data_IF_556069685005
#
_entry.id   IF_556069685005
#
_cell.length_a   1.000
_cell.length_b   1.000
_cell.length_c   1.000
_cell.angle_alpha   90.00
_cell.angle_beta   90.00
_cell.angle_gamma   90.00
#
_symmetry.space_group_name_H-M   'P 1'
#
loop_
_entity.id
_entity.type
_entity.pdbx_description
1 polymer ?
#
# COMPACT_ATOMS: atom_id res chain seq x y z
N UNK A 1 -27.78 -19.08 22.34
CA UNK A 1 -27.17 -19.65 23.41
C UNK A 1 -25.91 -19.78 23.37
N UNK A 2 -25.37 -19.22 24.24
CA UNK A 2 -23.74 -18.91 24.85
C UNK A 2 -22.71 -20.16 24.92
N UNK A 3 -21.93 -20.02 24.30
CA UNK A 3 -21.59 -21.22 24.55
C UNK A 3 -19.94 -21.01 24.93
N UNK A 4 -19.50 -20.59 26.17
CA UNK A 4 -18.25 -20.60 26.29
C UNK A 4 -17.26 -21.71 26.78
N UNK A 5 -16.15 -22.18 26.30
CA UNK A 5 -15.32 -23.11 26.16
C UNK A 5 -15.08 -23.83 27.87
N UNK A 6 -15.03 -24.86 27.83
CA UNK A 6 -14.66 -25.52 29.64
C UNK A 6 -13.28 -25.46 29.74
N UNK A 7 -13.24 -25.07 30.83
CA UNK A 7 -11.91 -24.85 31.74
C UNK A 7 -11.27 -26.43 31.94
N UNK A 8 -9.74 -26.67 31.27
CA UNK A 8 -9.56 -27.72 31.51
C UNK A 8 -8.21 -28.08 32.26
N UNK A 9 -7.94 -29.21 33.57
CA UNK A 9 -7.75 -28.95 34.65
C UNK A 9 -6.24 -29.13 33.91
N UNK A 10 -5.00 -28.50 34.76
CA UNK A 10 -3.54 -28.75 35.26
C UNK A 10 -2.75 -29.98 35.10
N UNK A 11 -1.63 -30.49 34.25
CA UNK A 11 -0.65 -31.40 34.73
C UNK A 11 0.80 -30.29 34.32
N UNK A 12 1.41 -30.04 35.29
CA UNK A 12 2.56 -29.55 35.14
C UNK A 12 3.96 -30.43 34.94
N UNK A 13 4.80 -30.32 33.77
CA UNK A 13 6.30 -30.97 34.50
C UNK A 13 7.45 -30.13 34.68
N UNK A 14 8.38 -30.08 35.67
CA UNK A 14 9.06 -29.18 36.36
C UNK A 14 10.51 -29.36 35.37
N UNK A 15 10.61 -28.24 35.45
CA UNK A 15 12.29 -28.03 34.86
C UNK A 15 12.87 -27.42 33.46
N UNK A 16 12.95 -25.94 33.64
CA UNK A 16 14.06 -25.89 33.33
C UNK A 16 13.59 -23.69 32.99
N UNK A 17 14.30 -23.34 34.20
CA UNK A 17 14.57 -22.00 34.79
C UNK A 17 15.39 -21.23 33.35
N UNK A 18 14.30 -20.29 32.64
CA UNK A 18 15.04 -19.37 31.14
C UNK A 18 15.78 -18.48 32.40
N UNK A 19 17.00 -18.07 31.58
CA UNK A 19 17.92 -16.75 32.38
C UNK A 19 16.87 -15.40 31.90
N UNK A 20 16.83 -14.82 33.24
CA UNK A 20 16.29 -13.96 32.56
C UNK A 20 16.18 -12.59 31.62
N UNK A 21 18.07 -12.62 31.52
CA UNK A 21 18.79 -11.69 31.05
C UNK A 21 18.88 -11.28 29.78
N UNK A 22 18.49 -12.42 29.29
CA UNK A 22 18.76 -12.69 27.81
C UNK A 22 17.24 -12.35 27.11
N UNK A 23 16.12 -11.99 27.16
CA UNK A 23 15.11 -11.34 27.36
C UNK A 23 15.03 -9.36 26.37
N UNK A 24 15.48 -8.66 27.49
CA UNK A 24 15.81 -7.16 27.90
C UNK A 24 16.58 -6.74 26.81
N UNK A 25 17.11 -6.82 26.06
CA UNK A 25 18.38 -6.38 25.33
C UNK A 25 17.84 -6.01 23.53
N UNK A 26 16.47 -6.54 23.45
CA UNK A 26 15.58 -6.43 22.33
C UNK A 26 14.09 -5.70 22.12
N UNK A 27 14.16 -4.80 23.34
CA UNK A 27 12.79 -4.20 23.36
C UNK A 27 12.91 -2.77 23.31
N UNK A 28 13.96 -1.90 23.26
CA UNK A 28 14.06 -0.76 23.23
C UNK A 28 14.12 0.38 22.36
N UNK A 29 14.11 -0.32 20.82
CA UNK A 29 13.83 0.53 19.42
C UNK A 29 12.27 0.40 18.90
N UNK A 30 11.50 -0.28 18.95
CA UNK A 30 10.40 -0.65 18.19
C UNK A 30 9.38 0.64 19.16
N UNK A 31 8.98 1.17 17.85
CA UNK A 31 8.09 2.10 18.97
C UNK A 31 6.62 1.65 17.79
N UNK A 32 5.77 2.48 19.43
CA UNK A 32 4.32 1.74 19.47
C UNK A 32 3.43 0.73 18.54
N UNK A 33 3.40 1.58 17.20
CA UNK A 33 3.01 1.02 15.80
C UNK A 33 3.70 0.04 15.45
N UNK A 34 4.88 -0.06 15.09
CA UNK A 34 5.19 -1.38 14.75
C UNK A 34 5.15 -2.39 15.54
N UNK A 35 5.14 -2.37 17.08
CA UNK A 35 5.04 -3.20 17.96
C UNK A 35 2.88 -3.60 17.83
N UNK A 36 2.47 -2.51 17.49
CA UNK A 36 0.85 -3.12 17.74
C UNK A 36 1.25 -3.93 15.78
N UNK A 37 1.36 -3.94 14.72
CA UNK A 37 1.72 -4.26 13.71
C UNK A 37 1.99 -5.62 14.21
N UNK A 38 3.10 -6.07 14.52
CA UNK A 38 3.59 -7.25 15.01
C UNK A 38 2.88 -7.89 16.07
N UNK A 39 2.03 -7.89 16.92
CA UNK A 39 1.15 -8.44 17.55
C UNK A 39 -0.12 -8.79 16.59
N UNK A 40 -0.62 -7.67 16.44
CA UNK A 40 -1.47 -8.21 14.92
C UNK A 40 -1.28 -9.13 14.18
N UNK A 41 0.04 -9.25 13.78
CA UNK A 41 0.21 -10.05 13.15
C UNK A 41 0.35 -11.84 13.53
N UNK A 42 0.58 -11.82 14.92
CA UNK A 42 0.93 -12.91 15.48
C UNK A 42 -0.53 -13.51 15.75
N UNK A 43 -1.36 -12.26 16.57
CA UNK A 43 -2.33 -13.22 17.33
C UNK A 43 -3.32 -13.47 16.13
N UNK A 44 -3.09 -12.93 14.75
CA UNK A 44 -4.28 -13.25 13.23
C UNK A 44 -4.19 -14.61 12.83
N UNK A 45 -2.46 -14.86 13.01
CA UNK A 45 -1.74 -16.40 12.62
C UNK A 45 -1.93 -17.22 13.80
N UNK A 46 -2.11 -17.06 15.44
CA UNK A 46 -2.49 -17.99 15.85
C UNK A 46 -3.70 -18.31 15.75
N UNK A 47 -4.79 -17.05 15.63
CA UNK A 47 -6.07 -17.48 15.55
C UNK A 47 -6.47 -18.33 14.70
N UNK A 48 -5.86 -17.45 13.29
CA UNK A 48 -5.69 -19.06 11.68
C UNK A 48 -5.82 -20.38 11.81
N UNK A 49 -4.33 -20.32 12.70
CA UNK A 49 -4.10 -22.28 12.86
C UNK A 49 -5.27 -22.26 13.61
N UNK A 50 -5.41 -22.03 15.37
CA UNK A 50 -6.54 -22.56 15.88
C UNK A 50 -7.90 -22.94 15.06
N UNK A 51 -8.48 -21.80 14.76
CA UNK A 51 -9.66 -22.01 13.87
C UNK A 51 -9.73 -22.75 12.92
N UNK A 52 -8.97 -22.26 12.01
CA UNK A 52 -9.06 -22.99 10.60
C UNK A 52 -8.36 -24.36 10.37
N UNK A 53 -7.12 -24.70 10.92
CA UNK A 53 -6.01 -25.62 11.07
C UNK A 53 -5.96 -26.48 11.82
N UNK A 54 -6.99 -26.33 12.77
CA UNK A 54 -7.03 -27.19 14.16
C UNK A 54 -5.49 -27.42 14.13
N UNK A 55 -4.71 -26.34 14.68
CA UNK A 55 -3.44 -26.41 15.58
C UNK A 55 -2.98 -25.43 16.47
N UNK A 56 -2.75 -25.67 17.47
CA UNK A 56 -2.39 -24.57 17.99
C UNK A 56 -0.78 -24.23 18.07
N UNK A 57 -0.46 -23.37 18.06
CA UNK A 57 1.06 -22.76 17.91
C UNK A 57 1.76 -21.42 18.94
N UNK A 58 0.78 -21.54 19.50
CA UNK A 58 0.57 -20.52 20.84
C UNK A 58 -0.02 -20.97 21.74
N UNK A 59 0.22 -20.61 22.94
CA UNK A 59 -0.85 -21.12 24.36
C UNK A 59 -1.73 -20.21 24.40
N UNK A 60 -2.89 -20.81 24.83
CA UNK A 60 -4.21 -19.91 25.21
C UNK A 60 -3.54 -18.53 26.78
N UNK A 61 -2.78 -18.98 27.17
CA UNK A 61 -2.17 -17.83 28.08
C UNK A 61 -1.00 -16.57 27.60
N UNK A 62 -0.59 -16.85 26.34
CA UNK A 62 0.61 -16.26 25.63
C UNK A 62 -0.32 -15.78 24.86
N UNK A 63 -1.38 -16.36 23.94
CA UNK A 63 -2.39 -15.25 23.03
C UNK A 63 -3.18 -14.19 24.17
N UNK A 64 -3.59 -14.30 25.47
CA UNK A 64 -4.31 -13.22 25.95
C UNK A 64 -3.34 -12.03 26.11
N UNK A 65 -2.16 -12.77 26.89
CA UNK A 65 -1.27 -12.08 27.14
C UNK A 65 -0.57 -10.93 26.12
N UNK A 66 -0.44 -11.45 25.00
CA UNK A 66 -0.21 -10.21 24.00
C UNK A 66 -1.88 -9.25 23.32
N UNK A 67 -2.42 -10.42 23.65
CA UNK A 67 -4.22 -9.51 23.33
C UNK A 67 -4.42 -8.45 23.63
N UNK A 68 -4.22 -8.19 25.73
CA UNK A 68 -4.13 -7.47 26.65
C UNK A 68 -2.84 -6.13 26.00
N UNK A 69 -1.73 -6.29 25.65
CA UNK A 69 -0.54 -5.98 25.25
C UNK A 69 -1.17 -4.80 24.13
N UNK A 70 -1.64 -5.77 22.73
CA UNK A 70 -2.51 -5.10 22.08
C UNK A 70 -3.23 -3.73 22.00
N UNK A 71 -4.29 -4.19 23.27
CA UNK A 71 -5.26 -3.43 23.28
C UNK A 71 -4.43 -2.00 24.21
N UNK A 72 -3.74 -2.94 25.75
CA UNK A 72 -2.87 -0.92 26.42
C UNK A 72 -2.08 0.02 24.96
N UNK A 73 -1.77 -0.68 23.91
CA UNK A 73 -1.18 0.33 22.59
C UNK A 73 -2.11 0.74 22.28
N UNK A 74 -3.01 0.03 21.98
CA UNK A 74 -4.29 0.97 20.96
C UNK A 74 -4.98 1.92 22.11
N UNK A 75 -4.81 1.90 23.20
CA UNK A 75 -5.49 2.85 24.17
C UNK A 75 -4.42 3.73 24.30
N UNK A 76 -3.26 3.84 24.34
CA UNK A 76 -2.01 4.65 24.86
C UNK A 76 -1.98 5.27 23.30
N UNK A 77 -1.93 4.63 22.15
CA UNK A 77 -2.05 5.47 21.31
C UNK A 77 -2.83 6.15 20.42
N UNK A 78 -4.28 5.83 20.40
CA UNK A 78 -5.68 6.21 20.01
C UNK A 78 -5.36 5.40 18.35
N UNK A 79 -4.68 4.45 18.30
CA UNK A 79 -4.69 4.21 16.86
C UNK A 79 -5.17 2.56 16.79
N UNK A 80 -5.77 2.51 16.21
CA UNK A 80 -6.19 0.95 16.39
C UNK A 80 -6.22 0.14 14.25
N UNK A 81 -5.80 -0.55 14.39
CA UNK A 81 -5.21 -1.47 13.02
C UNK A 81 -6.62 -1.70 12.36
N UNK A 82 -6.53 -1.40 11.11
CA UNK A 82 -7.93 -2.33 10.31
C UNK A 82 -7.89 -3.86 10.69
N UNK A 83 -6.86 -4.58 10.70
CA UNK A 83 -6.53 -6.03 10.56
C UNK A 83 -6.60 -6.64 12.55
N UNK A 84 -7.06 -5.59 13.26
CA UNK A 84 -6.50 -5.86 14.72
C UNK A 84 -7.80 -6.91 15.33
N UNK A 85 -6.94 -7.77 16.09
CA UNK A 85 -8.16 -9.03 16.46
C UNK A 85 -9.02 -8.42 17.75
N UNK A 86 -9.14 -7.17 18.03
CA UNK A 86 -9.79 -6.33 18.80
C UNK A 86 -10.50 -5.98 18.52
N UNK A 87 -10.31 -5.48 17.25
CA UNK A 87 -12.45 -5.13 16.45
C UNK A 87 -12.71 -6.27 15.46
N UNK A 88 -14.33 -6.23 15.71
CA UNK A 88 -14.92 -6.85 15.03
C UNK A 88 -14.90 -6.36 13.51
N UNK A 89 -14.37 -6.35 12.41
CA UNK A 89 -14.64 -6.17 11.08
C UNK A 89 -15.61 -6.77 10.63
N UNK A 90 -17.08 -6.12 10.19
CA UNK A 90 -18.01 -6.58 9.48
C UNK A 90 -17.72 -6.88 8.22
N UNK A 91 -17.46 -7.92 7.65
CA UNK A 91 -17.52 -8.25 5.79
C UNK A 91 -18.69 -7.62 5.43
N UNK A 92 -18.86 -6.99 4.20
CA UNK A 92 -19.71 -5.96 3.57
C UNK A 92 -20.38 -7.10 2.33
N UNK A 93 -21.18 -7.50 1.83
CA UNK A 93 -21.13 -7.63 0.30
C UNK A 93 -22.37 -6.37 -0.36
N UNK A 94 -21.88 -6.02 -1.25
CA UNK A 94 -23.03 -4.79 -2.22
C UNK A 94 -23.38 -5.38 -3.50
N UNK A 95 -24.54 -5.49 -4.16
CA UNK A 95 -24.29 -5.44 -5.67
C UNK A 95 -23.58 -4.43 -6.52
N UNK A 96 -23.20 -3.36 -6.51
CA UNK A 96 -22.18 -2.79 -7.15
C UNK A 96 -21.41 -1.62 -6.14
N UNK A 97 -20.79 -1.32 -6.72
CA UNK A 97 -19.57 -0.11 -5.79
C UNK A 97 -20.41 1.74 -6.42
N UNK A 98 -20.64 1.70 -5.13
CA UNK A 98 -21.09 3.80 -5.75
C UNK A 98 -19.97 4.51 -6.33
N UNK A 99 -20.45 5.41 -7.35
CA UNK A 99 -19.09 5.87 -7.48
C UNK A 99 -19.54 7.69 -7.05
N UNK A 100 -18.10 8.70 -6.87
CA UNK A 100 -18.35 9.37 -6.02
C UNK A 100 -17.08 10.58 -6.88
N UNK A 101 -17.68 11.59 -7.30
CA UNK A 101 -16.84 12.53 -7.57
C UNK A 101 -15.85 13.02 -6.67
N UNK A 102 -14.30 13.31 -7.11
CA UNK A 102 -13.39 13.47 -6.59
C UNK A 102 -13.30 15.29 -5.97
N UNK A 103 -13.16 15.82 -5.02
CA UNK A 103 -13.20 17.66 -4.88
C UNK A 103 -12.02 17.81 -5.41
N UNK A 104 -11.14 17.32 -5.73
CA UNK A 104 -9.99 18.04 -6.92
C UNK A 104 -9.50 16.88 -7.33
N UNK A 105 -9.15 16.84 -9.20
CA UNK A 105 -8.71 15.96 -9.81
C UNK A 105 -7.30 15.00 -9.53
N UNK A 106 -7.45 14.37 -10.11
CA UNK A 106 -5.99 13.42 -9.36
C UNK A 106 -5.47 12.91 -10.78
N UNK A 107 -4.40 13.96 -11.05
CA UNK A 107 -3.58 14.10 -12.35
C UNK A 107 -2.37 13.48 -11.93
N UNK A 108 -2.30 12.60 -13.41
CA UNK A 108 -1.02 11.99 -13.72
C UNK A 108 0.61 12.79 -13.45
N UNK A 109 1.59 12.15 -13.55
CA UNK A 109 2.78 12.87 -13.10
C UNK A 109 3.10 12.86 -14.60
N UNK A 110 4.16 13.87 -14.42
CA UNK A 110 5.67 14.11 -15.31
C UNK A 110 6.20 13.13 -15.48
N UNK A 111 6.88 12.96 -16.55
CA UNK A 111 7.81 11.74 -16.49
C UNK A 111 9.11 12.36 -17.05
N UNK A 112 10.09 11.46 -16.82
CA UNK A 112 12.03 11.74 -17.11
C UNK A 112 12.05 10.47 -16.70
N UNK A 113 13.17 10.10 -17.85
CA UNK A 113 14.30 8.94 -17.82
C UNK A 113 15.53 9.30 -17.65
N UNK A 114 15.46 10.73 -17.70
CA UNK A 114 16.79 11.82 -17.63
C UNK A 114 17.34 11.54 -15.92
N UNK A 115 18.33 11.39 -15.59
CA UNK A 115 18.88 11.47 -13.95
C UNK A 115 19.05 13.10 -14.29
N UNK A 116 19.58 13.38 -15.32
CA UNK A 116 20.20 14.76 -15.93
C UNK A 116 18.94 15.64 -15.60
N UNK A 117 17.77 15.41 -16.21
CA UNK A 117 16.62 16.51 -16.40
C UNK A 117 16.08 16.34 -14.72
N UNK A 118 16.30 15.45 -14.14
CA UNK A 118 15.23 14.92 -12.65
C UNK A 118 15.91 15.76 -11.83
N UNK A 119 17.68 16.07 -11.70
CA UNK A 119 18.36 17.17 -11.03
C UNK A 119 18.33 18.42 -11.43
N UNK A 120 18.16 18.58 -12.95
CA UNK A 120 17.48 20.13 -13.28
C UNK A 120 16.37 20.38 -12.69
N UNK A 121 15.22 19.89 -12.67
CA UNK A 121 13.78 19.62 -12.57
C UNK A 121 14.00 20.60 -10.79
N UNK A 122 14.83 19.39 -9.69
CA UNK A 122 14.53 20.03 -8.73
C UNK A 122 15.77 21.42 -7.94
N UNK A 123 16.71 21.77 -9.03
CA UNK A 123 17.26 22.94 -8.95
C UNK A 123 18.10 23.02 -7.27
N UNK A 124 17.69 24.36 -6.81
CA UNK A 124 18.58 24.49 -5.54
C UNK A 124 17.29 24.00 -4.56
N UNK A 125 15.83 23.51 -4.95
CA UNK A 125 15.08 22.95 -3.76
C UNK A 125 15.76 21.55 -2.50
N UNK A 126 14.94 21.49 -1.87
CA UNK A 126 14.74 20.43 -1.16
C UNK A 126 13.99 19.79 -1.50
N UNK A 127 13.84 18.02 -1.95
CA UNK A 127 12.73 17.11 -2.30
C UNK A 127 13.05 15.87 -1.85
N UNK A 128 12.19 15.50 -1.86
CA UNK A 128 11.39 13.77 -1.31
C UNK A 128 11.69 13.01 -2.66
N UNK A 129 12.47 12.30 -2.47
CA UNK A 129 12.12 10.81 -3.28
C UNK A 129 12.03 9.72 -2.75
N UNK A 130 11.17 8.75 -3.25
CA UNK A 130 10.35 7.53 -3.08
C UNK A 130 10.34 6.88 -3.59
N UNK A 131 9.85 5.80 -3.83
CA UNK A 131 9.90 4.62 -4.59
C UNK A 131 7.68 4.77 -5.33
N UNK A 132 7.78 5.46 -6.50
CA UNK A 132 6.74 5.01 -7.23
C UNK A 132 5.98 3.73 -7.37
N UNK A 133 5.72 3.42 -6.48
CA UNK A 133 4.87 2.29 -6.28
C UNK A 133 3.43 1.97 -7.09
N UNK A 134 3.31 0.81 -7.67
CA UNK A 134 2.40 0.61 -8.84
C UNK A 134 1.17 -0.47 -8.28
N UNK A 135 -0.03 0.15 -8.02
CA UNK A 135 -0.87 -0.43 -7.31
C UNK A 135 -2.02 0.03 -7.75
N UNK A 136 -2.43 0.52 -7.00
CA UNK A 136 -3.99 1.67 -7.37
C UNK A 136 -4.15 2.43 -6.22
N UNK A 137 -4.06 3.74 -6.73
CA UNK A 137 -4.29 5.27 -5.68
C UNK A 137 -5.71 5.27 -5.07
N UNK A 138 -5.54 4.98 -3.84
CA UNK A 138 -7.01 5.51 -3.11
C UNK A 138 -6.69 6.93 -2.15
N UNK A 139 -8.04 7.71 -2.02
CA UNK A 139 -8.04 8.45 -1.22
C UNK A 139 -9.09 8.10 0.34
N UNK A 140 -8.40 8.55 1.29
CA UNK A 140 -8.93 7.57 2.77
C UNK A 140 -9.07 9.35 3.39
N UNK A 141 -10.77 8.60 4.09
CA UNK A 141 -10.94 9.96 4.73
C UNK A 141 -11.49 10.03 5.98
N UNK A 142 -11.29 10.67 7.05
CA UNK A 142 -11.19 10.21 8.42
C UNK A 142 -11.96 11.52 8.90
N UNK A 143 -13.00 10.91 9.77
CA UNK A 143 -13.45 12.18 10.69
C UNK A 143 -13.70 11.77 11.87
N UNK A 144 -13.37 12.87 13.16
CA UNK A 144 -13.42 12.79 14.34
C UNK A 144 -12.67 11.03 14.92
N UNK A 145 -11.59 10.67 14.59
CA UNK A 145 -10.42 9.67 14.18
C UNK A 145 -11.23 8.69 13.90
N UNK A 146 -12.11 8.56 12.73
CA UNK A 146 -12.46 7.45 12.43
C UNK A 146 -12.56 7.90 10.65
N UNK A 147 -12.24 6.53 10.13
CA UNK A 147 -11.80 5.98 8.44
C UNK A 147 -13.82 5.80 8.24
N UNK A 148 -14.20 6.85 7.60
CA UNK A 148 -15.35 7.09 7.11
C UNK A 148 -16.02 6.93 5.64
N UNK A 149 -14.24 6.99 4.73
CA UNK A 149 -14.56 6.45 3.36
C UNK A 149 -13.51 6.60 2.73
N UNK A 150 -13.70 5.33 1.85
CA UNK A 150 -12.08 5.24 0.66
C UNK A 150 -12.61 5.32 -0.95
N UNK A 151 -12.42 6.04 -1.44
CA UNK A 151 -12.47 5.87 -3.01
C UNK A 151 -11.29 5.71 -3.56
N UNK A 152 -11.70 4.97 -4.72
CA UNK A 152 -10.29 4.78 -6.12
C UNK A 152 -10.06 6.12 -6.75
N UNK A 153 -8.82 6.28 -7.14
CA UNK A 153 -8.86 7.10 -8.45
C UNK A 153 -9.82 7.19 -9.45
N UNK A 154 -10.08 6.36 -9.82
CA UNK A 154 -10.91 6.07 -10.71
C UNK A 154 -10.58 6.54 -12.34
N UNK A 155 -10.90 7.29 -12.76
CA UNK A 155 -10.45 8.07 -14.20
C UNK A 155 -9.98 9.73 -14.02
N UNK A 156 -9.52 9.67 -12.37
CA UNK A 156 -8.78 11.08 -11.79
C UNK A 156 -9.85 12.08 -11.22
N UNK A 157 -11.12 12.37 -11.85
CA UNK A 157 -12.55 12.90 -11.23
C UNK A 157 -13.69 11.84 -10.80
N UNK A 158 -13.51 10.88 -11.42
CA UNK A 158 -14.89 9.87 -10.68
C UNK A 158 -13.80 8.51 -9.99
N UNK A 159 -14.50 8.17 -8.92
CA UNK A 159 -14.04 6.85 -8.25
C UNK A 159 -14.96 6.12 -8.15
N UNK A 160 -14.34 4.98 -7.41
CA UNK A 160 -15.14 4.07 -6.83
C UNK A 160 -15.01 4.14 -5.69
N UNK A 161 -16.35 3.78 -4.72
CA UNK A 161 -16.41 4.21 -3.20
C UNK A 161 -16.19 2.70 -2.58
N UNK A 162 -14.85 1.90 -1.84
CA UNK A 162 -14.53 0.90 -1.60
C UNK A 162 -14.21 0.92 0.04
N UNK A 163 -15.11 1.80 0.70
CA UNK A 163 -14.74 1.77 2.24
C UNK A 163 -14.69 0.86 3.13
N UNK A 164 -15.87 -0.33 2.36
CA UNK A 164 -15.85 -1.80 3.26
C UNK A 164 -14.65 -2.43 3.18
N UNK A 165 -14.15 -2.28 1.80
CA UNK A 165 -13.11 -2.79 1.20
C UNK A 165 -11.64 -2.37 1.77
N UNK A 166 -11.28 -0.91 1.67
CA UNK A 166 -10.65 -0.40 2.59
C UNK A 166 -10.31 -0.59 4.62
N UNK A 167 -11.32 -1.20 4.83
CA UNK A 167 -11.04 -1.63 6.02
C UNK A 167 -10.91 -2.90 6.35
N UNK A 168 -10.06 -3.47 5.36
CA UNK A 168 -10.11 -4.88 5.34
C UNK A 168 -8.75 -4.64 4.56
N UNK A 169 -8.02 -4.19 4.41
CA UNK A 169 -6.68 -3.86 4.24
C UNK A 169 -6.11 -3.96 5.41
N UNK A 170 -4.76 -4.47 5.41
CA UNK A 170 -3.55 -4.93 6.36
C UNK A 170 -3.36 -4.15 7.30
N UNK A 171 -2.71 -2.66 7.04
CA UNK A 171 -2.24 -1.84 7.51
C UNK A 171 -3.09 -0.08 7.72
N UNK A 172 -4.25 -0.34 7.16
CA UNK A 172 -4.97 0.79 7.35
C UNK A 172 -5.35 0.93 8.63
N UNK A 173 -5.13 1.88 9.46
CA UNK A 173 -5.81 2.04 10.58
C UNK A 173 -7.13 2.42 10.65
N UNK A 174 -8.21 2.15 11.55
CA UNK A 174 -9.73 2.22 11.48
C UNK A 174 -10.31 3.38 12.19
N UNK A 175 -9.13 3.24 13.38
CA UNK A 175 -9.16 5.01 14.39
C UNK A 175 -8.02 5.12 14.49
N UNK A 176 -7.80 6.62 14.67
CA UNK A 176 -6.66 7.53 14.85
C UNK A 176 -6.45 8.77 15.82
N UNK A 177 -5.53 9.25 16.06
CA UNK A 177 -5.67 10.00 17.58
C UNK A 177 -6.20 11.49 17.22
N UNK A 178 -6.15 12.07 15.83
CA UNK A 178 -6.21 12.74 15.22
C UNK A 178 -7.81 12.89 15.04
N UNK A 179 -8.75 13.96 15.67
CA UNK A 179 -9.90 14.08 15.68
C UNK A 179 -10.34 15.16 14.40
N UNK A 180 -9.69 15.98 13.73
CA UNK A 180 -10.16 16.77 12.73
C UNK A 180 -10.78 15.75 11.34
N UNK A 181 -10.69 16.83 10.25
CA UNK A 181 -11.06 16.23 9.20
C UNK A 181 -9.43 15.65 8.31
N UNK A 182 -8.95 14.81 8.65
CA UNK A 182 -7.96 14.34 7.86
C UNK A 182 -8.73 13.21 6.12
N UNK A 183 -7.79 14.02 5.27
CA UNK A 183 -7.87 13.53 3.78
C UNK A 183 -6.69 13.31 3.41
N UNK A 184 -5.90 12.11 3.00
CA UNK A 184 -4.95 11.45 2.27
C UNK A 184 -4.89 10.71 1.23
N UNK A 185 -3.91 10.78 0.81
CA UNK A 185 -3.45 9.92 -0.03
C UNK A 185 -2.52 8.63 -0.44
N UNK A 186 -2.79 7.59 -0.61
CA UNK A 186 -1.83 6.89 -1.07
C UNK A 186 -2.08 5.43 -2.01
N UNK A 187 -0.98 4.53 -2.17
CA UNK A 187 -1.24 3.24 -2.97
C UNK A 187 -1.61 2.21 -2.33
N UNK A 188 -2.61 1.64 -2.63
CA UNK A 188 -2.92 0.32 -2.50
C UNK A 188 -2.22 -0.99 -3.09
N UNK A 189 -1.26 -1.80 -2.90
CA UNK A 189 -0.66 -2.65 -3.51
C UNK A 189 -0.51 -4.19 -2.66
N UNK A 190 -0.43 -5.39 -3.39
CA UNK A 190 -0.14 -6.52 -2.94
C UNK A 190 1.62 -6.80 -3.15
N UNK A 191 2.09 -7.30 -1.71
CA UNK A 191 3.37 -7.29 -1.61
C UNK A 191 3.86 -8.56 -2.95
N UNK A 192 5.10 -8.50 -3.68
CA UNK A 192 5.37 -9.70 -3.96
C UNK A 192 5.27 -11.17 -3.43
N UNK A 193 6.16 -10.84 -2.51
CA UNK A 193 5.89 -12.27 -1.67
C UNK A 193 4.90 -12.60 -1.48
N UNK A 194 3.40 -11.64 -0.86
CA UNK A 194 2.28 -11.93 -1.10
C UNK A 194 1.65 -12.69 -2.07
N UNK A 195 1.65 -12.24 -3.17
CA UNK A 195 1.29 -12.24 -4.88
C UNK A 195 1.43 -14.03 -5.04
N UNK A 196 3.03 -14.24 -4.55
CA UNK A 196 3.50 -15.49 -5.10
C UNK A 196 2.60 -16.73 -4.44
N UNK A 197 2.47 -16.10 -3.02
CA UNK A 197 1.84 -17.33 -1.82
C UNK A 197 0.23 -17.22 -2.27
N UNK A 198 -0.45 -16.33 -2.50
CA UNK A 198 -1.91 -16.56 -3.50
C UNK A 198 -1.78 -17.51 -4.66
N UNK A 199 -0.34 -17.30 -5.53
CA UNK A 199 -0.58 -17.51 -6.83
C UNK A 199 -0.29 -19.48 -6.59
N UNK A 200 0.46 -19.92 -5.34
CA UNK A 200 1.06 -20.84 -4.99
C UNK A 200 -0.07 -21.58 -4.73
N UNK A 201 -1.36 -21.01 -4.05
CA UNK A 201 -2.71 -21.67 -3.81
C UNK A 201 -3.46 -22.08 -4.84
N UNK A 202 -2.97 -21.74 -6.31
CA UNK A 202 -3.96 -21.68 -7.44
C UNK A 202 -3.29 -23.51 -7.98
N UNK A 203 -4.27 -24.29 -8.25
CA UNK A 203 -3.70 -25.33 -9.22
C UNK A 203 -3.85 -25.30 -10.50
N UNK A 204 -4.66 -24.30 -10.94
CA UNK A 204 -4.69 -24.44 -12.44
C UNK A 204 -3.49 -23.10 -12.74
N UNK A 205 -2.87 -23.38 -13.89
CA UNK A 205 -1.54 -22.66 -14.25
C UNK A 205 -2.44 -21.59 -14.67
N UNK A 206 -3.55 -21.83 -15.79
CA UNK A 206 -3.99 -20.77 -16.28
C UNK A 206 -4.74 -19.67 -15.73
N UNK A 207 -5.58 -19.52 -14.42
CA UNK A 207 -5.88 -19.45 -13.50
C UNK A 207 -5.49 -18.41 -12.51
N UNK A 208 -3.54 -18.34 -13.16
CA UNK A 208 -2.81 -17.77 -11.98
C UNK A 208 -2.86 -15.97 -12.50
N UNK A 209 -2.82 -15.36 -11.42
CA UNK A 209 -2.79 -14.21 -11.52
C UNK A 209 -1.26 -13.87 -12.28
N UNK A 210 -1.59 -12.52 -13.01
CA UNK A 210 0.42 -12.33 -14.23
C UNK A 210 0.77 -11.17 -13.58
N UNK A 211 0.14 -9.99 -12.51
CA UNK A 211 1.19 -9.46 -11.65
C UNK A 211 0.46 -8.63 -10.57
N UNK A 212 1.09 -8.45 -9.60
CA UNK A 212 0.44 -8.36 -8.18
C UNK A 212 -0.54 -6.48 -8.33
N UNK A 213 -0.21 -5.91 -9.74
CA UNK A 213 -1.18 -4.43 -9.42
C UNK A 213 -2.41 -4.90 -10.23
N UNK A 214 -2.21 -5.57 -11.10
CA UNK A 214 -4.36 -6.54 -11.26
C UNK A 214 -4.85 -7.37 -10.41
N UNK A 215 -3.98 -8.27 -9.83
CA UNK A 215 -4.54 -8.47 -8.33
C UNK A 215 -5.08 -7.71 -7.42
N UNK A 216 -4.37 -6.74 -7.06
CA UNK A 216 -4.39 -5.77 -6.11
C UNK A 216 -5.74 -5.04 -6.85
N UNK A 217 -5.62 -4.07 -8.08
CA UNK A 217 -7.11 -3.23 -8.44
C UNK A 217 -8.37 -4.19 -8.38
N UNK A 218 -8.36 -5.46 -8.72
CA UNK A 218 -8.97 -6.72 -8.41
C UNK A 218 -9.64 -6.79 -7.15
N UNK A 219 -8.98 -6.72 -6.15
CA UNK A 219 -9.16 -7.49 -4.90
C UNK A 219 -9.97 -6.06 -4.27
N UNK A 220 -9.29 -4.60 -4.63
CA UNK A 220 -9.66 -3.57 -4.15
C UNK A 220 -11.46 -3.47 -4.58
N UNK A 221 -11.38 -3.63 -5.71
CA UNK A 221 -12.84 -3.74 -6.10
C UNK A 221 -14.02 -4.96 -5.80
N UNK A 222 -13.51 -5.45 -5.10
CA UNK A 222 -14.41 -6.97 -4.55
C UNK A 222 -15.97 -6.28 -3.83
N UNK A 223 -16.98 -7.26 -4.50
CA UNK A 223 -18.24 -6.73 -3.90
C UNK A 223 -18.37 -7.33 -2.88
N UNK A 224 -17.72 -8.73 -1.96
CA UNK A 224 -17.32 -8.55 -0.21
C UNK A 224 -16.20 -8.59 0.06
N UNK A 225 -16.06 -7.82 0.62
CA UNK A 225 -14.99 -7.45 1.42
C UNK A 225 -13.92 -8.31 2.15
N UNK A 226 -14.84 -9.47 2.15
CA UNK A 226 -14.31 -10.86 3.11
C UNK A 226 -13.14 -11.17 2.18
N UNK A 227 -13.47 -11.16 0.69
CA UNK A 227 -12.50 -11.49 -0.20
C UNK A 227 -11.30 -10.69 -0.19
N UNK A 228 -11.81 -9.34 -0.01
CA UNK A 228 -10.63 -8.22 -0.09
C UNK A 228 -9.48 -8.65 1.06
N UNK A 229 -10.06 -8.85 2.56
CA UNK A 229 -9.66 -9.38 3.49
C UNK A 229 -8.59 -10.63 3.45
N UNK A 230 -8.56 -10.91 2.38
CA UNK A 230 -7.82 -12.75 2.07
C UNK A 230 -6.69 -12.35 0.87
N UNK A 231 -6.75 -11.33 0.57
CA UNK A 231 -5.79 -10.70 -0.25
C UNK A 231 -4.38 -9.66 0.16
N UNK A 232 -4.44 -9.71 1.51
CA UNK A 232 -3.27 -9.29 1.81
C UNK A 232 -2.63 -7.95 1.27
N UNK A 233 -3.94 -6.82 0.89
CA UNK A 233 -3.59 -5.44 0.03
C UNK A 233 -3.38 -4.71 1.79
N UNK A 234 -2.28 -4.28 1.75
CA UNK A 234 -1.57 -3.21 1.96
C UNK A 234 -1.29 -1.62 1.19
N UNK A 235 -1.53 -0.59 1.99
CA UNK A 235 -1.73 1.04 1.74
C UNK A 235 -0.79 1.56 2.07
N UNK A 236 -0.21 2.22 1.41
CA UNK A 236 1.28 3.48 1.76
C UNK A 236 0.72 5.08 1.52
N UNK A 237 0.73 5.69 2.22
CA UNK A 237 0.20 6.99 2.20
C UNK A 237 1.74 7.50 1.38
N UNK A 238 0.97 8.31 0.11
CA UNK A 238 2.36 9.39 -0.19
C UNK A 238 2.16 10.96 -0.28
N UNK A 239 0.92 11.31 -0.36
CA UNK A 239 0.11 12.48 0.27
C UNK A 239 -0.27 13.05 0.96
N UNK A 240 -0.48 13.65 2.29
CA UNK A 240 -1.72 14.49 2.65
C UNK A 240 -2.20 15.59 2.00
N UNK A 241 -3.53 15.61 1.74
CA UNK A 241 -4.46 16.33 0.94
C UNK A 241 -4.44 17.32 2.17
N UNK A 242 -5.57 17.13 3.54
CA UNK A 242 -6.27 17.83 4.68
C UNK A 242 -5.89 17.53 5.79
N UNK A 243 -5.46 18.15 6.85
CA UNK A 243 -5.44 18.13 8.45
C UNK A 243 -5.11 19.60 8.38
N UNK A 244 -6.72 19.71 8.96
CA UNK A 244 -6.58 21.27 10.17
C UNK A 244 -6.34 21.22 10.92
N UNK A 245 -5.28 22.75 11.57
CA UNK A 245 -5.30 23.20 12.92
C UNK A 245 -3.50 22.39 13.23
N UNK A 246 -3.11 21.45 12.30
CA UNK A 246 -1.57 21.06 12.07
C UNK A 246 -0.53 22.10 11.44
N UNK A 247 1.09 22.46 12.14
CA UNK A 247 1.66 23.61 11.75
C UNK A 247 2.57 22.49 10.94
N UNK A 248 2.99 21.86 9.76
CA UNK A 248 3.84 21.56 9.28
C UNK A 248 5.02 21.91 8.77
N UNK A 249 5.62 23.00 9.34
CA UNK A 249 6.51 23.86 8.76
C UNK A 249 6.91 24.02 7.22
N UNK A 250 5.66 24.25 6.69
CA UNK A 250 6.07 24.48 5.22
C UNK A 250 6.64 22.97 4.52
N UNK A 251 6.97 22.09 5.25
CA UNK A 251 7.45 20.57 4.69
C UNK A 251 6.76 19.58 4.64
N UNK A 252 6.73 18.62 3.61
CA UNK A 252 6.37 17.83 3.15
C UNK A 252 6.91 16.40 3.88
N UNK A 253 8.01 16.41 4.30
CA UNK A 253 8.62 15.47 5.29
C UNK A 253 7.78 15.77 6.51
N UNK A 254 7.31 17.18 6.92
CA UNK A 254 6.99 17.15 8.26
C UNK A 254 5.68 16.47 8.36
N UNK A 255 5.02 16.66 7.39
CA UNK A 255 3.76 15.27 6.79
C UNK A 255 3.69 14.40 6.87
N UNK A 256 4.74 13.48 5.83
CA UNK A 256 4.75 12.29 6.12
C UNK A 256 5.27 11.65 7.77
N UNK A 257 5.87 12.44 8.37
CA UNK A 257 6.15 12.06 9.87
C UNK A 257 5.25 12.24 10.70
N UNK A 258 4.42 13.28 10.44
CA UNK A 258 3.00 12.95 11.08
C UNK A 258 2.08 12.04 10.82
N UNK A 259 1.68 11.61 9.67
CA UNK A 259 0.99 10.72 8.83
C UNK A 259 1.07 9.51 9.65
N UNK A 260 2.67 9.02 10.15
CA UNK A 260 3.44 7.54 10.64
C UNK A 260 2.92 7.85 12.20
N UNK A 261 2.63 9.13 13.04
CA UNK A 261 2.55 9.45 14.39
C UNK A 261 0.83 8.89 14.36
N UNK A 262 0.00 9.10 13.46
CA UNK A 262 -1.41 8.69 12.88
C UNK A 262 -1.65 7.53 12.60
N UNK A 263 -0.59 6.10 12.93
CA UNK A 263 -0.32 4.61 12.46
C UNK A 263 -0.48 4.50 10.95
N UNK A 264 -0.22 5.33 9.68
CA UNK A 264 -0.07 4.96 8.77
C UNK A 264 1.44 4.34 8.23
N UNK A 265 1.36 3.74 7.01
CA UNK A 265 2.75 3.60 6.92
C UNK A 265 2.94 4.58 5.66
N UNK A 266 3.75 5.02 5.19
CA UNK A 266 4.29 6.05 4.65
C UNK A 266 4.97 5.35 3.60
N UNK A 267 5.06 5.67 2.08
CA UNK A 267 6.03 5.27 1.18
C UNK A 267 7.67 5.81 1.89
N UNK A 268 8.54 4.51 1.40
CA UNK A 268 10.14 5.20 1.99
C UNK A 268 10.48 6.20 0.95
N UNK A 269 10.75 6.95 1.39
CA UNK A 269 11.77 8.29 0.90
C UNK A 269 12.59 8.36 1.72
N UNK A 270 13.59 9.76 0.99
CA UNK A 270 14.98 10.00 0.73
C UNK A 270 14.98 11.48 0.99
N UNK A 271 15.33 12.12 2.10
CA UNK A 271 15.40 14.02 1.90
C UNK A 271 16.70 13.32 0.50
N UNK A 272 16.27 14.48 -0.39
CA UNK A 272 17.56 15.06 -1.58
C UNK A 272 17.30 16.06 -1.84
N UNK A 273 19.02 17.01 -2.15
CA UNK A 273 19.47 17.85 -2.96
C UNK A 273 19.94 17.70 -4.32
N UNK A 274 20.02 18.58 -5.13
CA UNK A 274 21.04 18.76 -6.57
C UNK A 274 21.99 17.33 -6.70
N UNK A 275 22.59 17.84 -5.64
CA UNK A 275 23.47 17.42 -5.81
C UNK A 275 23.67 15.62 -5.08
N UNK A 276 23.03 15.49 -3.67
CA UNK A 276 22.77 14.21 -3.63
C UNK A 276 21.73 12.85 -4.25
N UNK A 277 20.80 13.64 -5.38
CA UNK A 277 19.70 12.95 -6.36
C UNK A 277 20.90 11.59 -6.85
N UNK A 278 21.81 12.18 -7.37
CA UNK A 278 22.25 10.63 -8.12
C UNK A 278 22.42 9.80 -7.73
N UNK A 279 23.20 9.70 -6.55
CA UNK A 279 23.73 8.65 -5.73
C UNK A 279 22.16 8.23 -4.96
N UNK A 280 21.42 8.71 -4.47
CA UNK A 280 20.22 8.18 -4.21
C UNK A 280 19.45 7.19 -5.39
N UNK A 281 19.03 7.86 -6.43
CA UNK A 281 19.09 7.29 -7.87
C UNK A 281 19.63 6.01 -7.92
N UNK A 282 20.76 6.02 -7.81
CA UNK A 282 21.63 4.95 -7.67
C UNK A 282 21.13 4.14 -6.64
N UNK A 283 21.17 3.89 -5.65
CA UNK A 283 20.65 3.59 -4.37
C UNK A 283 19.69 2.86 -4.57
N UNK A 284 18.22 3.15 -5.07
CA UNK A 284 17.39 2.84 -5.79
C UNK A 284 17.67 1.66 -6.27
N UNK A 285 18.17 1.94 -7.88
CA UNK A 285 17.92 0.97 -8.69
C UNK A 285 19.01 -0.27 -8.51
N UNK A 286 19.78 -0.13 -7.40
CA UNK A 286 20.69 -1.48 -7.25
C UNK A 286 19.86 -2.34 -5.66
N UNK A 287 18.75 -1.48 -5.43
CA UNK A 287 17.42 -1.83 -4.09
C UNK A 287 16.52 -2.45 -4.98
N UNK A 288 16.32 -2.33 -6.31
CA UNK A 288 14.95 -2.87 -6.90
C UNK A 288 14.90 -4.59 -6.55
N UNK A 289 15.75 -5.41 -6.81
CA UNK A 289 15.79 -6.57 -7.16
C UNK A 289 15.03 -7.07 -5.97
N UNK A 290 15.70 -6.48 -4.12
CA UNK A 290 15.37 -6.93 -3.05
C UNK A 290 13.92 -6.12 -2.55
N UNK A 291 13.54 -5.28 -3.55
CA UNK A 291 12.06 -4.31 -3.13
C UNK A 291 10.71 -5.72 -3.31
N UNK A 292 10.31 -6.21 -2.14
CA UNK A 292 8.89 -6.76 -2.49
C UNK A 292 7.72 -5.80 -2.29
N UNK A 293 7.75 -4.51 -2.31
CA UNK A 293 6.62 -3.60 -3.25
C UNK A 293 6.80 -3.19 -4.69
N UNK A 294 5.71 -3.51 -5.26
CA UNK A 294 6.10 -3.23 -6.71
C UNK A 294 5.93 -2.02 -6.85
N UNK A 295 7.23 -1.59 -7.80
CA UNK A 295 7.25 -0.61 -8.52
C UNK A 295 7.71 -0.27 -9.61
N UNK A 296 7.25 1.12 -10.58
CA UNK A 296 7.51 1.49 -11.80
C UNK A 296 8.66 2.22 -11.88
N UNK A 297 9.38 2.98 -11.03
CA UNK A 297 10.11 3.74 -10.97
C UNK A 297 10.34 4.64 -9.23
N UNK A 298 10.54 6.00 -9.55
CA UNK A 298 10.72 6.82 -8.50
C UNK A 298 9.86 7.73 -8.64
N UNK A 299 9.25 8.76 -7.41
CA UNK A 299 8.56 10.11 -7.56
C UNK A 299 9.17 10.78 -6.85
N UNK A 300 9.49 12.23 -7.10
CA UNK A 300 10.60 13.09 -7.11
C UNK A 300 9.20 14.53 -6.48
N UNK A 301 9.31 14.81 -5.16
CA UNK A 301 8.29 16.24 -5.00
C UNK A 301 9.25 17.23 -4.16
N UNK A 302 8.86 18.56 -4.10
CA UNK A 302 9.39 19.47 -3.93
C UNK A 302 9.08 19.35 -2.09
N UNK A 303 10.09 19.49 -0.99
CA UNK A 303 9.76 19.34 0.43
C UNK A 303 8.93 20.78 0.73
N UNK A 304 9.25 21.90 -0.03
CA UNK A 304 8.53 23.15 0.30
C UNK A 304 7.22 22.87 -0.63
N UNK A 305 6.45 22.74 0.73
CA UNK A 305 4.92 22.74 0.19
C UNK A 305 4.41 24.30 -0.69
N UNK A 306 5.01 25.57 0.05
CA UNK A 306 4.26 26.88 -0.44
C UNK A 306 4.85 27.05 -1.95
N UNK A 307 6.19 26.87 -2.39
CA UNK A 307 7.16 26.74 -3.25
C UNK A 307 6.19 25.53 -4.29
N UNK A 308 6.06 24.23 -4.14
CA UNK A 308 5.59 23.56 -5.01
C UNK A 308 3.83 23.47 -5.28
N UNK A 309 2.90 24.39 -4.31
CA UNK A 309 1.83 25.23 -4.74
C UNK A 309 1.72 25.86 -5.76
N UNK A 310 2.65 27.40 -5.41
CA UNK A 310 3.45 28.38 -6.76
C UNK A 310 2.69 28.01 -7.71
N UNK A 311 4.11 26.79 -8.07
CA UNK A 311 4.06 26.25 -9.60
C UNK A 311 2.95 25.88 -10.30
N UNK A 312 1.77 25.28 -9.26
CA UNK A 312 0.63 25.01 -10.02
C UNK A 312 0.55 23.88 -10.81
N UNK A 313 -0.17 23.95 -11.97
CA UNK A 313 -0.64 22.88 -12.65
C UNK A 313 -0.62 22.72 -13.94
N UNK A 314 -0.23 21.89 -14.94
CA UNK A 314 -0.78 21.57 -16.67
C UNK A 314 -2.22 21.37 -16.54
N UNK A 315 -2.91 21.13 -17.51
CA UNK A 315 -4.12 20.16 -17.58
C UNK A 315 -3.72 19.30 -17.52
N UNK A 316 -2.30 18.39 -17.47
CA UNK A 316 -2.31 16.89 -17.52
C UNK A 316 -1.53 16.56 -15.90
N UNK A 317 -0.77 17.58 -15.37
CA UNK A 317 0.49 17.22 -14.83
C UNK A 317 0.44 18.10 -13.63
N UNK A 318 0.67 18.00 -11.98
CA UNK A 318 1.19 18.54 -11.02
C UNK A 318 2.46 18.97 -11.32
N UNK A 319 2.97 20.30 -10.99
CA UNK A 319 4.48 21.19 -11.40
C UNK A 319 4.96 20.71 -10.43
N UNK A 320 4.57 20.25 -9.30
CA UNK A 320 5.53 20.29 -7.27
C UNK A 320 6.00 19.13 -7.47
N UNK A 321 5.91 17.91 -8.51
CA UNK A 321 6.16 16.58 -8.53
C UNK A 321 6.58 15.72 -10.05
N UNK A 322 7.18 15.18 -9.89
CA UNK A 322 7.93 14.43 -11.60
C UNK A 322 7.97 13.34 -10.83
N UNK A 323 7.50 11.78 -11.52
CA UNK A 323 8.13 10.46 -12.10
C UNK A 323 9.44 10.22 -12.74
N UNK A 324 10.33 9.45 -11.86
CA UNK A 324 11.37 9.05 -12.76
C UNK A 324 11.01 7.54 -13.18
N UNK A 325 11.11 7.20 -14.41
CA UNK A 325 10.97 5.93 -15.17
C UNK A 325 12.02 5.02 -15.23
N UNK A 326 12.34 3.78 -14.51
CA UNK A 326 13.50 3.52 -15.31
C UNK A 326 13.68 2.96 -16.72
N UNK A 327 14.69 3.13 -17.32
CA UNK A 327 14.89 2.27 -18.88
C UNK A 327 13.78 1.32 -19.04
N UNK A 328 12.94 1.34 -19.96
CA UNK A 328 12.36 0.37 -20.36
C UNK A 328 12.59 -1.06 -20.80
N UNK A 329 12.30 -2.34 -20.70
CA UNK A 329 12.42 -3.28 -20.90
C UNK A 329 12.66 -3.55 -22.36
N UNK A 330 13.39 -3.92 -23.31
CA UNK A 330 13.33 -3.83 -24.92
C UNK A 330 13.66 -5.30 -24.88
N UNK A 331 13.01 -5.67 -25.30
CA UNK A 331 12.94 -7.43 -26.61
C UNK A 331 12.72 -7.26 -28.08
N UNK A 332 13.76 -7.91 -28.49
CA UNK A 332 13.74 -8.29 -30.13
C UNK A 332 12.85 -9.13 -30.24
N UNK A 333 11.98 -9.71 -31.16
CA UNK A 333 11.41 -10.51 -31.55
C UNK A 333 11.03 -10.02 -33.36
N UNK A 334 10.20 -11.09 -33.89
CA UNK A 334 10.48 -11.19 -35.02
C UNK A 334 8.27 -11.19 -35.71
N UNK A 335 8.47 -10.26 -36.49
CA UNK A 335 7.17 -9.36 -36.59
C UNK A 335 6.41 -10.83 -37.77
N UNK A 336 4.82 -11.08 -37.38
CA UNK A 336 4.46 -12.46 -38.09
C UNK A 336 3.60 -11.45 -39.66
N UNK A 337 2.84 -10.44 -38.87
CA UNK A 337 1.95 -9.79 -39.82
C UNK A 337 1.20 -8.26 -39.40
N UNK A 338 0.64 -7.92 -39.87
CA UNK A 338 -0.17 -6.74 -39.42
C UNK A 338 -1.49 -6.74 -39.66
N UNK A 339 -2.02 -6.66 -38.28
CA UNK A 339 -3.57 -7.43 -38.51
C UNK A 339 -4.51 -5.47 -38.47
N UNK A 340 -5.25 -5.40 -39.57
CA UNK A 340 -6.21 -4.41 -39.83
C UNK A 340 -7.32 -4.99 -38.96
N UNK A 341 -7.57 -4.01 -37.85
CA UNK A 341 -8.98 -3.68 -37.46
C UNK A 341 -9.70 -2.71 -37.64
N UNK A 342 -11.15 -2.45 -37.18
CA UNK A 342 -11.96 -1.39 -37.49
C UNK A 342 -12.54 -1.49 -36.70
N UNK A 343 -11.91 -0.34 -35.59
CA UNK A 343 -12.63 0.28 -34.45
C UNK A 343 -14.13 0.43 -34.32
N UNK A 344 -14.86 1.26 -33.23
CA UNK A 344 -16.21 0.99 -33.25
C UNK A 344 -16.54 2.58 -34.25
N UNK A 345 -15.46 3.49 -34.45
CA UNK A 345 -15.73 4.52 -34.86
C UNK A 345 -15.09 4.64 -36.59
N UNK A 346 -15.01 3.40 -36.84
CA UNK A 346 -14.87 3.00 -38.38
C UNK A 346 -13.30 3.44 -38.14
N UNK A 347 -12.32 3.99 -37.66
CA UNK A 347 -10.62 3.69 -37.89
C UNK A 347 -10.68 2.53 -37.81
N UNK A 348 -9.47 2.31 -38.68
CA UNK A 348 -9.00 0.62 -39.16
C UNK A 348 -7.41 0.89 -38.31
N UNK A 349 -7.59 0.04 -37.32
CA UNK A 349 -6.56 0.28 -36.43
C UNK A 349 -5.12 -0.77 -37.08
N UNK A 350 -3.74 -0.56 -37.05
CA UNK A 350 -3.30 -1.72 -37.18
C UNK A 350 -2.80 -2.51 -36.03
N UNK A 351 -2.29 -3.60 -35.77
CA UNK A 351 -1.73 -4.39 -35.07
C UNK A 351 -0.74 -4.95 -35.26
N UNK A 352 0.31 -5.03 -34.46
CA UNK A 352 1.58 -5.93 -35.12
C UNK A 352 1.46 -7.62 -34.44
N UNK A 353 1.16 -8.31 -35.06
CA UNK A 353 1.40 -9.46 -34.25
C UNK A 353 2.67 -10.32 -34.88
N UNK A 354 3.61 -10.65 -33.27
CA UNK A 354 4.85 -11.16 -33.13
C UNK A 354 5.04 -12.14 -32.83
N UNK A 355 5.99 -12.98 -32.39
CA UNK A 355 6.31 -14.21 -31.57
C UNK A 355 6.51 -13.45 -30.01
N UNK A 356 6.08 -14.40 -29.32
CA UNK A 356 5.62 -14.16 -27.95
C UNK A 356 7.15 -13.71 -27.42
N UNK A 357 6.91 -12.67 -26.75
CA UNK A 357 8.53 -12.13 -25.58
C UNK A 357 7.82 -11.68 -24.50
N UNK A 358 8.48 -12.37 -23.24
CA UNK A 358 8.32 -11.66 -21.64
C UNK A 358 8.90 -10.34 -21.90
N UNK A 359 7.50 -9.55 -21.19
CA UNK A 359 8.24 -7.93 -21.05
C UNK A 359 7.47 -8.30 -19.91
N UNK A 360 7.84 -7.43 -18.78
CA UNK A 360 7.57 -6.98 -17.30
C UNK A 360 7.14 -7.96 -16.65
N UNK A 361 7.29 -9.54 -16.98
CA UNK A 361 6.75 -10.44 -16.12
C UNK A 361 5.37 -10.63 -17.19
N UNK A 362 5.35 -10.22 -18.44
CA UNK A 362 4.05 -10.43 -19.29
C UNK A 362 4.24 -11.22 -20.60
N UNK A 363 3.94 -11.81 -20.80
CA UNK A 363 4.05 -12.49 -22.68
C UNK A 363 3.06 -11.69 -23.15
N UNK A 364 4.07 -11.10 -24.13
CA UNK A 364 3.14 -10.32 -25.29
C UNK A 364 3.47 -10.55 -27.07
N UNK A 365 2.41 -10.46 -27.18
CA UNK A 365 2.68 -11.26 -28.68
C UNK A 365 1.73 -10.27 -29.70
N UNK A 366 1.31 -9.21 -29.05
CA UNK A 366 0.94 -8.08 -30.27
C UNK A 366 0.77 -6.51 -29.65
N UNK A 367 0.94 -5.77 -30.70
CA UNK A 367 1.30 -4.28 -30.11
C UNK A 367 0.58 -3.59 -31.27
N UNK A 368 -0.39 -2.25 -30.56
CA UNK A 368 -0.93 -1.17 -32.10
C UNK A 368 0.40 -0.39 -31.99
N UNK A 369 0.57 0.23 -33.87
CA UNK A 369 1.34 0.34 -34.15
C UNK A 369 1.07 2.05 -34.69
#
# INVERSE_FOLDING_TARGET
>A
PTGVPPTAARMVPIGMVPDPDRQEFRKSDMNDTDRMKELVSKLNEAAKAYYAEDREIMSNLEYDRLYDELVALEEKTGVVLAASPTQSVGYEAVDELPKERHESPMLSLGKTKSREELADWLGGQTGLLSWKMDGLTIVLTYQNGTLVKAVTRGNGEIGEVITANAKAFVNVPLNISYQGELILRGEAIIRYSDFEKINEQIEDVDAKYKNPRNLCSGSVRQLNSEITAQRQVHFYAFSLVKADGIDFKNSRKEQFEWLKTQGFEVVEYHEVTKETLPETVKMYSEAIAENDTPSDGLVLLYDDIAYGQSLGRTAKFPRDSIAFKWADEIQETTLSYIEWSASRTGLINPVAIFDPVELEGTTVSRASV
#
